data_IF_594729669050
#
_entry.id   IF_594729669050
#
_cell.length_a   1.000
_cell.length_b   1.000
_cell.length_c   1.000
_cell.angle_alpha   90.00
_cell.angle_beta   90.00
_cell.angle_gamma   90.00
#
_symmetry.space_group_name_H-M   'P 1'
#
loop_
_entity.id
_entity.type
_entity.pdbx_description
1 polymer ?
#
# COMPACT_ATOMS: atom_id res chain seq x y z
N UNK A 1 -48.71 -19.28 -28.76
CA UNK A 1 -48.59 -17.92 -27.97
C UNK A 1 -47.22 -17.20 -27.31
N UNK A 2 -46.29 -16.90 -27.56
CA UNK A 2 -45.16 -16.42 -26.95
C UNK A 2 -45.77 -15.30 -25.78
N UNK A 3 -45.43 -15.26 -24.51
CA UNK A 3 -45.82 -14.55 -23.56
C UNK A 3 -44.33 -13.38 -23.74
N UNK A 4 -44.09 -12.59 -23.81
CA UNK A 4 -42.96 -11.91 -23.81
C UNK A 4 -42.65 -10.83 -22.28
N UNK A 5 -42.18 -11.49 -21.72
CA UNK A 5 -41.78 -10.82 -20.32
C UNK A 5 -40.72 -9.82 -20.58
N UNK A 6 -41.23 -8.71 -20.19
CA UNK A 6 -40.72 -7.12 -20.09
C UNK A 6 -40.65 -6.88 -18.94
N UNK A 7 -38.99 -7.02 -18.18
CA UNK A 7 -39.05 -6.65 -16.53
C UNK A 7 -38.27 -5.67 -16.64
N UNK A 8 -38.59 -4.27 -16.32
CA UNK A 8 -38.30 -3.87 -14.71
C UNK A 8 -38.49 -2.66 -14.87
N UNK A 9 -38.67 -2.21 -13.89
CA UNK A 9 -39.40 -1.17 -12.88
C UNK A 9 -40.46 0.07 -13.21
N UNK A 10 -41.42 -0.39 -14.51
CA UNK A 10 -42.26 1.02 -14.81
C UNK A 10 -43.52 0.12 -14.77
N UNK A 11 -44.36 -1.02 -15.16
CA UNK A 11 -45.27 -1.35 -15.31
C UNK A 11 -45.33 -2.86 -14.75
N UNK A 12 -46.19 -2.91 -13.51
CA UNK A 12 -47.02 -4.25 -12.84
C UNK A 12 -48.23 -4.60 -14.11
N UNK A 13 -48.34 -5.53 -14.77
CA UNK A 13 -49.14 -6.18 -15.66
C UNK A 13 -49.00 -6.69 -17.00
N UNK A 14 -48.78 -8.23 -16.78
CA UNK A 14 -48.93 -9.02 -18.20
C UNK A 14 -50.20 -8.35 -19.07
N UNK A 15 -49.95 -8.00 -20.08
CA UNK A 15 -51.12 -7.97 -20.81
C UNK A 15 -50.52 -8.70 -22.44
N UNK A 16 -51.88 -9.33 -23.07
CA UNK A 16 -51.92 -10.35 -24.52
C UNK A 16 -52.45 -9.37 -25.61
N UNK A 17 -52.45 -8.06 -25.48
CA UNK A 17 -52.46 -7.26 -26.76
C UNK A 17 -51.02 -6.03 -26.98
N UNK A 18 -50.15 -6.92 -27.54
CA UNK A 18 -49.47 -5.96 -27.86
C UNK A 18 -49.90 -4.53 -28.42
N UNK A 19 -50.71 -4.34 -29.76
CA UNK A 19 -51.05 -2.94 -30.31
C UNK A 19 -51.42 -1.95 -29.30
N UNK A 20 -52.44 -2.44 -28.53
CA UNK A 20 -52.99 -1.42 -27.46
C UNK A 20 -51.90 -1.19 -26.49
N UNK A 21 -50.57 -1.98 -26.03
CA UNK A 21 -49.89 -1.41 -25.16
C UNK A 21 -48.67 -0.88 -25.45
N UNK A 22 -48.49 -0.74 -27.13
CA UNK A 22 -47.41 0.44 -27.41
C UNK A 22 -47.46 1.69 -27.18
N UNK A 23 -48.98 2.60 -27.63
CA UNK A 23 -48.95 3.91 -27.41
C UNK A 23 -48.57 4.33 -26.19
N UNK A 24 -49.10 3.37 -25.01
CA UNK A 24 -49.22 3.57 -23.34
C UNK A 24 -47.58 3.88 -23.34
N UNK A 25 -46.72 2.52 -23.71
CA UNK A 25 -45.29 2.08 -23.65
C UNK A 25 -44.87 3.57 -23.88
N UNK A 26 -44.63 4.09 -24.75
CA UNK A 26 -44.09 5.14 -26.07
C UNK A 26 -44.56 6.62 -25.27
N UNK A 27 -45.37 6.86 -24.38
CA UNK A 27 -45.53 7.75 -23.93
C UNK A 27 -45.00 7.55 -21.90
N UNK A 28 -44.66 6.50 -22.01
CA UNK A 28 -43.84 6.40 -20.80
C UNK A 28 -42.10 6.46 -20.72
N UNK A 29 -41.96 5.95 -21.95
CA UNK A 29 -40.76 5.59 -22.12
C UNK A 29 -40.36 6.95 -22.52
N UNK A 30 -38.98 7.40 -21.23
CA UNK A 30 -37.85 8.67 -21.23
C UNK A 30 -37.84 8.97 -22.37
N UNK A 31 -37.04 9.88 -22.80
CA UNK A 31 -36.69 10.82 -23.94
C UNK A 31 -35.06 10.39 -23.35
N UNK A 32 -34.24 9.74 -24.55
CA UNK A 32 -32.80 9.77 -24.65
C UNK A 32 -32.25 11.30 -23.69
N UNK A 33 -32.50 12.11 -24.30
CA UNK A 33 -31.99 13.23 -23.52
C UNK A 33 -32.35 13.75 -21.90
N UNK A 34 -33.66 13.71 -21.96
CA UNK A 34 -33.55 13.23 -19.87
C UNK A 34 -32.64 11.76 -19.11
N UNK A 35 -32.04 11.31 -20.21
CA UNK A 35 -31.75 9.93 -19.42
C UNK A 35 -30.07 10.29 -19.51
N UNK A 36 -29.81 11.29 -20.64
CA UNK A 36 -28.51 11.76 -20.34
C UNK A 36 -28.42 12.63 -19.40
N UNK A 37 -29.07 13.32 -19.27
CA UNK A 37 -29.24 15.03 -18.29
C UNK A 37 -29.23 14.02 -16.98
N UNK A 38 -30.26 13.12 -16.55
CA UNK A 38 -30.11 12.49 -15.24
C UNK A 38 -29.10 12.14 -15.10
N UNK A 39 -28.32 11.46 -16.36
CA UNK A 39 -27.13 10.63 -16.02
C UNK A 39 -25.67 11.80 -15.53
N UNK A 40 -26.03 12.34 -16.27
CA UNK A 40 -24.75 13.93 -16.04
C UNK A 40 -25.42 14.62 -14.33
N UNK A 41 -26.13 14.70 -13.84
CA UNK A 41 -26.20 15.12 -12.83
C UNK A 41 -25.93 14.22 -12.00
N UNK A 42 -26.45 12.66 -11.77
CA UNK A 42 -26.24 11.74 -11.05
C UNK A 42 -24.77 11.49 -10.97
N UNK A 43 -23.64 11.67 -12.11
CA UNK A 43 -21.72 11.77 -11.70
C UNK A 43 -21.31 12.98 -11.49
N UNK A 44 -22.26 14.14 -11.55
CA UNK A 44 -21.55 15.29 -10.80
C UNK A 44 -22.08 15.35 -9.56
N UNK A 45 -23.19 15.17 -9.05
CA UNK A 45 -23.44 14.59 -7.70
C UNK A 45 -22.48 14.20 -6.67
N UNK A 46 -22.23 12.49 -7.14
CA UNK A 46 -21.38 11.70 -6.86
C UNK A 46 -20.04 12.22 -7.28
N UNK A 47 -19.50 13.31 -7.62
CA UNK A 47 -17.89 12.92 -8.45
C UNK A 47 -17.13 13.08 -7.45
N UNK A 48 -17.57 14.00 -6.25
CA UNK A 48 -16.41 14.19 -5.14
C UNK A 48 -16.35 13.04 -4.17
N UNK A 49 -17.66 12.06 -3.42
CA UNK A 49 -17.55 11.13 -3.22
C UNK A 49 -17.06 10.21 -3.88
N UNK A 50 -17.02 9.84 -5.50
CA UNK A 50 -17.09 9.05 -5.78
C UNK A 50 -14.87 9.00 -6.05
N UNK A 51 -14.26 10.09 -6.12
CA UNK A 51 -13.34 10.67 -6.20
C UNK A 51 -12.50 10.14 -4.73
N UNK A 52 -12.86 10.51 -3.36
CA UNK A 52 -12.79 10.33 -2.36
C UNK A 52 -12.63 9.03 -1.78
N UNK A 53 -13.52 8.08 -2.45
CA UNK A 53 -13.55 6.59 -2.45
C UNK A 53 -12.25 6.27 -3.28
N UNK A 54 -11.88 6.99 -4.41
CA UNK A 54 -11.56 6.41 -5.78
C UNK A 54 -9.82 6.61 -4.75
N UNK A 55 -9.76 7.82 -4.31
CA UNK A 55 -8.14 8.26 -3.56
C UNK A 55 -7.94 6.98 -2.41
N UNK A 56 -9.40 7.02 -1.50
CA UNK A 56 -8.87 6.23 -0.29
C UNK A 56 -8.17 4.69 -0.65
N UNK A 57 -9.58 4.30 -1.66
CA UNK A 57 -8.99 3.04 -2.25
C UNK A 57 -7.72 3.03 -2.71
N UNK A 58 -6.90 3.56 -3.49
CA UNK A 58 -5.51 4.29 -4.00
C UNK A 58 -4.98 3.79 -2.67
N UNK A 59 -4.93 5.44 -1.78
CA UNK A 59 -4.13 4.73 -0.78
C UNK A 59 -4.09 3.74 0.15
N UNK A 60 -5.24 3.13 0.31
CA UNK A 60 -4.97 1.68 0.59
C UNK A 60 -3.90 0.85 -0.09
N UNK A 61 -4.33 0.51 -1.67
CA UNK A 61 -3.53 -0.37 -2.72
C UNK A 61 -2.06 0.24 -2.62
N UNK A 62 -1.53 1.04 -2.26
CA UNK A 62 -0.50 1.91 -2.51
C UNK A 62 0.45 1.71 -1.37
N UNK A 63 -0.15 1.52 -0.11
CA UNK A 63 0.19 1.44 1.22
C UNK A 63 0.29 0.45 2.12
N UNK A 64 -0.75 -0.42 1.85
CA UNK A 64 -1.18 -1.62 2.43
C UNK A 64 -1.52 -2.62 1.37
N UNK A 65 -0.82 -3.15 0.84
CA UNK A 65 -1.04 -4.31 0.26
C UNK A 65 -1.13 -5.79 0.12
N UNK A 66 -2.50 -6.02 0.80
CA UNK A 66 -2.60 -7.28 1.72
C UNK A 66 -3.36 -8.14 0.15
N UNK A 67 -3.52 -9.26 0.94
CA UNK A 67 -3.68 -10.19 -0.67
C UNK A 67 -5.40 -10.45 -0.94
N UNK A 68 -6.11 -9.97 0.26
CA UNK A 68 -7.76 -10.29 0.24
C UNK A 68 -7.88 -8.43 -0.47
N UNK A 69 -7.30 -7.31 -0.52
CA UNK A 69 -7.42 -6.07 -1.09
C UNK A 69 -7.40 -6.37 -2.53
N UNK A 70 -6.20 -6.97 -3.05
CA UNK A 70 -5.97 -7.25 -4.17
C UNK A 70 -6.87 -7.80 -4.93
N UNK A 71 -8.02 -8.97 -4.18
CA UNK A 71 -8.97 -9.93 -4.70
C UNK A 71 -10.55 -9.68 -5.05
N UNK A 72 -10.24 -7.68 -3.87
CA UNK A 72 -11.54 -7.46 -4.04
C UNK A 72 -11.39 -6.19 -5.01
N UNK A 73 -9.99 -5.76 -5.21
CA UNK A 73 -10.25 -4.33 -5.67
C UNK A 73 -9.71 -4.87 -7.34
N UNK A 74 -10.80 -5.13 -8.18
CA UNK A 74 -10.92 -4.49 -9.93
C UNK A 74 -10.27 -3.45 -10.13
N UNK A 75 -8.66 -2.89 -10.03
CA UNK A 75 -7.90 -1.71 -10.77
C UNK A 75 -8.06 -2.41 -12.48
N UNK A 76 -8.67 -1.69 -12.99
CA UNK A 76 -8.40 -1.02 -14.59
C UNK A 76 -6.84 -1.41 -14.91
N UNK A 77 -6.64 -2.13 -15.46
CA UNK A 77 -5.20 -1.55 -16.00
C UNK A 77 -4.52 -0.71 -16.86
N UNK A 78 -5.99 -0.15 -17.42
CA UNK A 78 -5.30 1.25 -17.82
C UNK A 78 -5.35 2.38 -16.79
N UNK A 79 -5.65 2.08 -15.71
CA UNK A 79 -5.50 2.83 -15.33
C UNK A 79 -4.39 2.86 -14.17
N UNK A 80 -3.57 1.54 -14.22
CA UNK A 80 -2.33 1.48 -13.58
C UNK A 80 -1.39 2.14 -14.56
N UNK A 81 -1.45 1.41 -15.84
CA UNK A 81 -0.33 1.32 -17.09
C UNK A 81 -0.26 3.62 -16.94
N UNK A 82 -1.67 4.17 -16.66
CA UNK A 82 -1.02 5.78 -16.69
C UNK A 82 -0.45 5.98 -15.52
N UNK A 83 -1.23 5.85 -14.84
CA UNK A 83 -0.30 6.31 -12.83
C UNK A 83 1.23 5.86 -13.26
N UNK A 84 1.79 4.43 -14.03
CA UNK A 84 3.28 4.29 -13.44
C UNK A 84 3.63 5.41 -15.13
N UNK A 85 3.21 5.69 -16.23
CA UNK A 85 3.67 6.59 -17.39
C UNK A 85 3.90 7.60 -16.84
N UNK A 86 3.24 8.27 -15.88
CA UNK A 86 3.27 9.69 -14.73
C UNK A 86 4.14 9.83 -14.16
N UNK A 87 4.79 8.37 -13.36
CA UNK A 87 5.87 8.44 -12.21
C UNK A 87 6.74 8.09 -13.29
N UNK A 88 6.91 7.53 -14.26
CA UNK A 88 8.27 7.68 -15.36
C UNK A 88 8.62 8.77 -16.07
N UNK A 89 7.64 8.95 -16.22
CA UNK A 89 7.86 11.26 -16.55
C UNK A 89 8.39 11.74 -15.57
N UNK A 90 7.91 11.86 -14.42
CA UNK A 90 8.57 12.62 -13.57
C UNK A 90 9.86 11.76 -12.71
N UNK A 91 10.01 10.51 -12.91
CA UNK A 91 11.58 9.63 -12.61
C UNK A 91 12.13 10.53 -13.66
N UNK A 92 12.20 11.06 -14.89
CA UNK A 92 12.85 11.23 -16.19
C UNK A 92 13.37 12.33 -15.74
N UNK A 93 11.91 13.34 -15.75
CA UNK A 93 12.45 15.05 -15.17
C UNK A 93 13.81 15.47 -14.30
N UNK A 94 13.51 14.65 -12.76
CA UNK A 94 14.54 14.37 -11.44
C UNK A 94 15.63 13.71 -11.99
N UNK A 95 16.11 12.55 -13.05
CA UNK A 95 17.46 12.33 -13.76
C UNK A 95 17.75 13.21 -14.41
N UNK A 96 17.17 13.95 -15.30
CA UNK A 96 18.09 14.25 -16.50
C UNK A 96 18.32 15.86 -15.03
N UNK A 97 17.82 16.40 -14.44
CA UNK A 97 17.96 17.15 -13.37
C UNK A 97 19.50 16.67 -12.77
N UNK A 98 19.15 15.47 -12.36
CA UNK A 98 20.78 14.87 -11.28
C UNK A 98 21.42 15.12 -12.09
N UNK A 99 21.73 14.55 -13.11
CA UNK A 99 23.12 14.17 -14.31
C UNK A 99 23.25 15.54 -14.83
N UNK A 100 22.70 16.69 -15.30
CA UNK A 100 22.68 17.95 -15.70
C UNK A 100 23.67 18.88 -14.34
N UNK A 101 22.76 18.57 -13.22
CA UNK A 101 23.49 19.27 -12.01
C UNK A 101 25.23 18.60 -11.87
N UNK A 102 25.22 17.31 -11.87
CA UNK A 102 26.59 16.49 -12.16
C UNK A 102 27.66 17.15 -13.08
N UNK A 103 27.25 17.64 -14.10
CA UNK A 103 27.71 17.94 -15.08
C UNK A 103 28.07 19.62 -14.69
N UNK A 104 27.64 20.11 -13.97
CA UNK A 104 27.83 21.51 -13.75
C UNK A 104 28.76 21.78 -12.29
N UNK A 105 28.66 20.31 -11.50
CA UNK A 105 29.67 20.63 -10.66
C UNK A 105 31.06 19.96 -10.72
N UNK A 106 31.01 18.97 -11.52
CA UNK A 106 32.31 17.75 -11.25
C UNK A 106 32.66 18.05 -13.32
N UNK A 107 33.80 18.20 -13.54
CA UNK A 107 34.46 17.96 -14.79
C UNK A 107 35.30 16.91 -15.39
N UNK A 108 34.87 15.71 -14.18
CA UNK A 108 35.79 14.08 -14.15
C UNK A 108 34.88 13.75 -15.76
N UNK A 109 33.72 13.57 -15.81
CA UNK A 109 33.08 12.84 -16.39
C UNK A 109 31.81 13.46 -17.20
N UNK A 110 31.45 13.32 -18.40
CA UNK A 110 29.92 14.73 -19.22
C UNK A 110 28.78 13.70 -19.12
N UNK A 111 27.79 13.63 -19.34
CA UNK A 111 27.32 12.88 -19.12
C UNK A 111 25.84 13.71 -20.24
N UNK A 112 26.10 12.86 -21.67
CA UNK A 112 25.06 13.36 -22.82
C UNK A 112 23.52 13.17 -22.13
N UNK A 113 22.46 13.85 -22.33
CA UNK A 113 20.97 13.54 -22.18
C UNK A 113 20.01 13.72 -23.62
N UNK A 114 19.94 12.66 -23.86
CA UNK A 114 19.10 12.63 -25.63
C UNK A 114 17.72 12.03 -24.89
N UNK A 115 16.09 13.31 -25.10
CA UNK A 115 15.44 13.51 -24.58
C UNK A 115 14.88 12.69 -25.32
N UNK A 116 15.08 12.35 -26.76
CA UNK A 116 13.80 11.59 -27.53
C UNK A 116 13.96 9.97 -26.82
N UNK A 117 15.25 9.58 -26.75
CA UNK A 117 15.49 7.98 -26.54
C UNK A 117 15.32 7.58 -25.25
N UNK A 118 15.11 9.02 -24.25
CA UNK A 118 15.65 8.81 -22.50
C UNK A 118 16.57 7.95 -21.83
N UNK A 119 17.75 8.64 -22.36
CA UNK A 119 19.05 7.86 -22.21
C UNK A 119 19.65 9.13 -22.06
N UNK A 120 20.81 8.51 -21.06
CA UNK A 120 22.52 9.08 -20.71
C UNK A 120 23.58 8.23 -21.17
N UNK A 121 24.25 8.84 -21.45
CA UNK A 121 25.69 8.72 -21.69
C UNK A 121 26.78 8.99 -21.22
N UNK A 122 27.34 8.45 -20.54
CA UNK A 122 28.76 8.83 -20.04
C UNK A 122 29.92 9.37 -21.12
N UNK A 123 30.57 10.55 -21.11
CA UNK A 123 31.45 10.68 -21.96
C UNK A 123 32.19 11.62 -21.30
N UNK A 124 33.53 11.87 -22.05
CA UNK A 124 34.85 12.62 -21.69
C UNK A 124 35.09 12.31 -20.05
N UNK A 125 35.26 10.80 -20.05
CA UNK A 125 36.24 10.43 -18.56
C UNK A 125 37.21 9.44 -18.92
N UNK A 126 37.92 9.71 -18.04
CA UNK A 126 39.35 8.44 -17.43
C UNK A 126 38.91 7.47 -16.95
N UNK A 127 38.11 7.55 -16.10
CA UNK A 127 37.01 6.31 -14.69
C UNK A 127 35.87 6.73 -14.67
N UNK A 128 34.56 5.87 -14.89
CA UNK A 128 33.57 6.10 -14.65
C UNK A 128 33.75 6.88 -12.68
N UNK A 129 32.47 7.79 -12.62
CA UNK A 129 32.63 8.31 -11.50
C UNK A 129 32.00 7.87 -10.18
N UNK A 130 32.33 7.95 -8.88
CA UNK A 130 31.55 7.17 -8.16
C UNK A 130 30.38 8.44 -7.90
N UNK A 131 28.98 7.99 -8.02
CA UNK A 131 27.60 8.84 -7.86
C UNK A 131 27.41 9.29 -6.48
N UNK A 132 26.90 8.15 -5.96
CA UNK A 132 26.44 8.55 -4.52
C UNK A 132 27.21 7.07 -3.53
N UNK A 133 26.82 7.59 -2.34
CA UNK A 133 27.16 5.61 -1.36
C UNK A 133 25.59 5.30 -1.30
N UNK A 134 25.69 4.06 -1.51
CA UNK A 134 24.20 3.16 -0.88
C UNK A 134 24.10 2.40 0.32
N UNK A 135 23.34 1.93 0.72
CA UNK A 135 23.43 1.04 2.04
C UNK A 135 22.84 -0.41 1.37
N UNK A 136 23.62 -1.43 1.84
CA UNK A 136 23.53 -2.59 1.37
C UNK A 136 23.03 -3.66 2.29
N UNK A 137 22.41 -3.11 3.51
CA UNK A 137 22.15 -4.08 4.72
C UNK A 137 22.70 -3.70 5.62
N UNK A 138 24.14 -4.15 5.30
CA UNK A 138 24.99 -4.10 6.25
C UNK A 138 26.58 -3.34 6.31
N UNK A 139 26.36 -2.30 5.22
CA UNK A 139 27.52 -1.75 5.17
C UNK A 139 27.15 -0.75 3.65
N UNK A 140 27.60 0.73 3.81
CA UNK A 140 27.66 1.55 2.39
C UNK A 140 28.22 1.28 1.63
N UNK A 141 28.09 1.23 0.24
CA UNK A 141 28.64 0.90 -1.12
C UNK A 141 29.04 2.15 -1.79
N UNK A 142 29.95 2.64 -2.55
CA UNK A 142 29.69 3.14 -3.58
C UNK A 142 29.38 2.83 -5.02
N UNK A 143 28.59 3.62 -5.49
CA UNK A 143 27.56 3.48 -6.70
C UNK A 143 28.93 3.98 -7.61
N UNK A 144 29.08 3.48 -8.23
CA UNK A 144 30.37 3.15 -10.04
C UNK A 144 29.25 3.84 -11.16
N UNK A 145 29.36 5.01 -11.67
CA UNK A 145 28.54 5.19 -12.76
C UNK A 145 28.74 3.87 -14.04
N UNK A 146 27.72 4.01 -14.50
CA UNK A 146 27.46 3.24 -15.97
C UNK A 146 27.92 4.22 -17.33
N UNK A 147 28.51 3.17 -18.32
CA UNK A 147 28.59 4.24 -19.44
C UNK A 147 27.24 5.04 -20.21
N UNK A 148 26.50 4.31 -19.97
CA UNK A 148 24.90 4.39 -20.49
C UNK A 148 23.40 3.99 -19.60
N UNK A 149 23.05 4.52 -19.58
CA UNK A 149 21.71 4.74 -18.87
C UNK A 149 20.21 4.94 -19.65
N UNK A 150 19.18 4.27 -19.16
CA UNK A 150 18.01 4.15 -19.48
C UNK A 150 16.81 3.68 -18.75
N UNK A 151 15.87 4.13 -19.64
CA UNK A 151 14.11 4.31 -18.98
C UNK A 151 13.61 3.11 -19.51
N UNK A 152 13.54 2.37 -20.62
CA UNK A 152 13.43 1.79 -21.86
C UNK A 152 12.86 0.40 -20.77
N UNK A 153 11.91 -0.23 -21.07
CA UNK A 153 11.58 -1.59 -20.70
C UNK A 153 12.47 -2.92 -20.51
N UNK A 154 12.95 -2.63 -21.85
CA UNK A 154 13.87 -3.49 -22.49
C UNK A 154 15.65 -2.87 -22.68
N UNK A 155 15.78 -2.04 -22.19
CA UNK A 155 17.13 -1.74 -22.08
C UNK A 155 18.26 -1.98 -21.40
N UNK A 156 18.82 -1.80 -22.08
CA UNK A 156 20.55 -2.91 -22.15
C UNK A 156 21.94 -2.07 -21.86
N UNK A 157 22.91 -2.34 -21.03
CA UNK A 157 22.37 -3.51 -19.39
C UNK A 157 21.35 -3.22 -18.45
N UNK A 158 20.99 -4.00 -17.87
CA UNK A 158 19.88 -3.73 -17.33
C UNK A 158 20.26 -3.12 -16.03
N UNK A 159 21.78 -2.98 -15.53
CA UNK A 159 22.45 -2.14 -14.52
C UNK A 159 22.29 -0.57 -14.83
N UNK A 160 22.31 -0.43 -16.04
CA UNK A 160 21.83 1.04 -16.26
C UNK A 160 20.41 0.83 -16.05
N UNK A 161 19.45 0.35 -16.35
CA UNK A 161 17.94 0.79 -16.39
C UNK A 161 17.39 1.74 -15.22
N UNK A 162 17.33 2.72 -15.39
CA UNK A 162 16.78 3.81 -14.56
C UNK A 162 14.99 3.40 -14.28
N UNK A 163 14.37 2.82 -13.19
CA UNK A 163 13.33 2.74 -12.67
C UNK A 163 13.29 3.00 -10.87
N UNK A 164 11.98 3.90 -10.45
CA UNK A 164 11.86 3.56 -9.25
C UNK A 164 12.42 3.02 -8.05
N UNK A 165 12.58 1.24 -8.76
CA UNK A 165 13.14 0.13 -8.06
C UNK A 165 14.38 0.03 -7.94
N UNK A 166 15.29 0.53 -9.31
CA UNK A 166 16.88 0.09 -9.52
C UNK A 166 17.65 0.98 -8.34
N UNK A 167 18.85 0.59 -8.16
CA UNK A 167 20.00 0.92 -7.22
C UNK A 167 20.48 2.57 -7.91
N UNK A 168 20.23 2.40 -9.22
CA UNK A 168 20.33 4.15 -9.32
C UNK A 168 18.93 5.11 -9.14
N UNK A 169 17.78 4.76 -9.87
CA UNK A 169 16.55 5.29 -9.39
C UNK A 169 16.85 5.82 -8.10
N UNK A 170 16.73 4.96 -7.06
CA UNK A 170 16.57 4.98 -5.71
C UNK A 170 17.92 6.15 -5.13
N UNK A 171 18.94 6.43 -5.49
CA UNK A 171 20.46 7.03 -5.49
C UNK A 171 20.09 8.36 -6.01
N UNK A 172 19.66 8.12 -7.14
CA UNK A 172 19.13 9.35 -7.61
C UNK A 172 18.37 10.56 -6.68
N UNK A 173 17.09 9.79 -6.57
CA UNK A 173 15.79 9.93 -5.13
C UNK A 173 16.37 10.38 -4.01
N UNK A 174 17.26 9.50 -3.47
CA UNK A 174 17.72 9.67 -2.33
C UNK A 174 18.95 11.18 -2.10
N UNK A 175 19.73 11.49 -3.44
CA UNK A 175 20.66 12.35 -3.21
C UNK A 175 19.72 13.62 -4.03
N UNK A 176 18.67 13.45 -4.10
CA UNK A 176 18.29 15.03 -4.37
C UNK A 176 18.40 16.15 -3.59
N UNK A 177 18.71 17.24 -3.91
CA UNK A 177 19.23 18.15 -3.32
C UNK A 177 18.47 19.57 -3.32
N UNK A 178 18.02 19.74 -2.69
CA UNK A 178 16.89 21.20 -2.55
C UNK A 178 17.35 22.33 -1.61
N UNK A 179 16.69 23.57 -1.97
CA UNK A 179 17.37 24.34 -0.98
C UNK A 179 16.16 24.27 0.47
N UNK A 180 16.26 25.20 1.35
CA UNK A 180 15.33 24.88 2.43
C UNK A 180 14.34 25.96 2.32
N UNK A 181 14.41 26.62 1.20
CA UNK A 181 13.47 28.07 1.06
C UNK A 181 13.75 28.61 -0.16
N UNK A 182 12.80 28.76 -1.04
CA UNK A 182 12.81 29.41 -2.16
C UNK A 182 11.31 30.38 -2.55
N UNK A 183 11.48 30.85 -4.05
CA UNK A 183 9.80 31.99 -4.16
C UNK A 183 9.79 31.50 -5.59
N UNK A 184 8.51 31.07 -5.68
CA UNK A 184 7.78 30.65 -6.91
C UNK A 184 6.88 31.71 -7.19
N UNK A 185 6.95 32.50 -8.89
CA UNK A 185 5.73 33.36 -9.09
C UNK A 185 5.30 32.86 -10.22
N UNK A 186 3.92 32.45 -9.81
CA UNK A 186 2.32 31.90 -10.46
C UNK A 186 1.46 33.19 -10.89
N UNK A 187 1.15 33.55 -11.80
CA UNK A 187 0.71 34.29 -12.37
C UNK A 187 -0.45 34.26 -12.09
N UNK A 188 -1.36 33.50 -11.69
CA UNK A 188 -2.67 33.03 -11.53
C UNK A 188 -2.93 33.03 -10.03
N UNK A 189 -2.21 33.29 -9.10
CA UNK A 189 -1.96 33.32 -8.02
C UNK A 189 -1.70 35.18 -7.50
N UNK A 190 -3.53 35.63 -6.86
CA UNK A 190 -3.57 36.47 -6.82
C UNK A 190 -2.90 37.41 -5.38
N UNK A 191 -2.98 36.84 -4.38
CA UNK A 191 -1.90 36.48 -3.04
C UNK A 191 -1.04 35.87 -2.54
N UNK A 192 -0.19 36.54 -2.10
CA UNK A 192 1.29 35.95 -1.80
C UNK A 192 0.78 35.01 -0.96
N UNK A 193 1.42 33.49 -0.72
CA UNK A 193 1.24 32.77 0.53
C UNK A 193 2.86 32.62 0.69
N UNK A 194 2.65 31.86 1.96
CA UNK A 194 4.08 31.24 2.30
C UNK A 194 3.48 29.50 2.24
N UNK A 195 4.06 28.64 1.76
CA UNK A 195 4.11 27.22 1.87
C UNK A 195 4.86 26.78 2.71
N UNK A 196 4.77 25.70 3.64
CA UNK A 196 5.85 24.82 3.91
C UNK A 196 5.53 23.04 3.48
N UNK A 197 6.69 22.55 3.10
CA UNK A 197 6.50 20.94 3.15
C UNK A 197 7.25 20.46 4.15
N UNK A 198 6.55 19.82 4.99
CA UNK A 198 6.55 19.13 6.57
C UNK A 198 6.69 17.31 5.96
N UNK A 199 7.96 16.57 6.87
CA UNK A 199 8.00 14.93 6.75
C UNK A 199 7.46 14.44 8.16
N UNK A 200 6.24 14.34 8.04
CA UNK A 200 5.44 13.85 9.53
C UNK A 200 5.44 12.51 9.67
N UNK A 201 6.40 11.88 10.30
CA UNK A 201 6.45 10.44 11.19
C UNK A 201 5.74 10.14 12.37
N UNK A 202 4.43 9.00 11.85
CA UNK A 202 3.77 8.69 12.52
C UNK A 202 4.56 6.93 12.70
N UNK A 203 4.38 6.81 14.84
CA UNK A 203 5.17 5.59 15.16
C UNK A 203 4.08 5.25 15.71
N UNK A 204 3.70 3.52 15.28
CA UNK A 204 2.95 2.63 15.91
C UNK A 204 4.00 1.06 16.57
N UNK A 205 3.98 1.62 17.60
CA UNK A 205 4.88 0.01 17.90
C UNK A 205 6.17 0.01 17.12
N UNK A 206 6.33 -0.78 16.43
CA UNK A 206 7.97 -1.18 15.77
C UNK A 206 7.51 -0.85 14.05
N UNK A 207 6.72 -0.16 13.83
CA UNK A 207 6.59 0.54 12.22
C UNK A 207 6.47 2.23 12.55
N UNK A 208 6.60 2.76 11.59
CA UNK A 208 7.24 3.97 10.69
C UNK A 208 6.48 3.84 9.89
N UNK A 209 5.31 4.82 9.62
CA UNK A 209 4.95 5.55 8.43
C UNK A 209 5.40 7.00 8.48
N UNK A 210 5.86 7.68 7.35
CA UNK A 210 6.21 8.69 7.15
C UNK A 210 5.22 8.99 5.97
N UNK A 211 4.84 10.59 6.03
CA UNK A 211 3.88 11.35 5.38
C UNK A 211 4.25 13.10 4.87
N UNK A 212 4.00 12.89 3.98
CA UNK A 212 4.56 14.39 3.34
C UNK A 212 3.19 15.30 2.94
N UNK A 213 3.51 16.37 4.04
CA UNK A 213 2.12 17.28 4.27
C UNK A 213 2.77 18.52 3.82
N UNK A 214 1.67 19.61 3.20
CA UNK A 214 1.89 20.59 3.06
C UNK A 214 0.83 21.54 4.24
N UNK A 215 1.71 22.42 4.40
CA UNK A 215 0.87 23.78 5.34
C UNK A 215 0.99 24.89 4.77
N UNK A 216 0.31 26.01 4.33
CA UNK A 216 0.24 27.30 4.14
C UNK A 216 -0.73 28.07 4.69
N UNK A 217 0.07 29.57 4.38
CA UNK A 217 -0.77 30.91 5.47
C UNK A 217 -0.74 31.72 3.94
N UNK A 218 -1.45 32.62 3.74
CA UNK A 218 -1.43 33.52 3.05
C UNK A 218 -1.39 34.75 3.52
N UNK A 219 -1.15 36.39 3.27
CA UNK A 219 -0.73 37.03 3.71
C UNK A 219 -1.87 38.13 4.56
N UNK A 220 -3.09 37.44 3.93
CA UNK A 220 -4.39 37.80 4.79
C UNK A 220 -4.19 37.10 6.04
N UNK A 221 -3.48 36.12 6.60
CA UNK A 221 -3.63 35.07 7.76
C UNK A 221 -4.52 33.93 7.72
N UNK A 222 -4.93 33.77 6.60
CA UNK A 222 -5.58 32.12 5.78
C UNK A 222 -4.89 31.44 6.07
N UNK A 223 -5.40 30.36 6.76
CA UNK A 223 -4.80 28.71 6.79
C UNK A 223 -4.92 28.31 5.53
N UNK A 224 -3.93 27.04 4.62
CA UNK A 224 -4.04 26.34 3.49
C UNK A 224 -3.75 25.43 3.79
N UNK A 225 -4.59 24.26 3.53
CA UNK A 225 -4.61 22.55 3.86
C UNK A 225 -3.51 21.81 2.86
N UNK A 226 -3.25 20.78 2.89
CA UNK A 226 -2.39 20.47 2.08
C UNK A 226 -3.26 20.19 0.44
N UNK A 227 -4.29 19.91 0.69
CA UNK A 227 -5.14 19.88 -0.86
C UNK A 227 -4.85 21.69 -1.17
N UNK A 228 -5.70 22.18 -0.74
CA UNK A 228 -5.20 23.85 -1.55
C UNK A 228 -3.70 24.61 -1.82
N UNK A 229 -2.36 24.19 -0.68
CA UNK A 229 -1.21 23.81 -1.55
C UNK A 229 -0.94 23.06 -2.49
N UNK A 230 -1.71 21.97 -2.90
CA UNK A 230 -0.69 21.19 -3.57
C UNK A 230 -1.36 21.70 -5.02
N UNK A 231 -3.11 21.61 -5.07
CA UNK A 231 -3.77 23.09 -6.49
C UNK A 231 -3.07 24.44 -6.53
N UNK A 232 -2.36 24.41 -5.70
CA UNK A 232 -0.90 25.97 -6.18
C UNK A 232 0.42 25.10 -6.97
N UNK A 233 0.18 24.17 -6.48
CA UNK A 233 2.10 23.82 -6.82
C UNK A 233 1.18 22.87 -8.33
N UNK A 234 -0.11 22.81 -8.50
CA UNK A 234 -0.15 22.50 -9.80
C UNK A 234 -0.88 23.47 -11.23
N UNK A 235 -0.63 24.91 -10.74
CA UNK A 235 -0.52 25.98 -11.44
C UNK A 235 0.92 25.95 -12.28
N UNK A 236 0.71 26.57 -13.32
CA UNK A 236 1.90 27.08 -14.23
C UNK A 236 2.80 28.11 -13.43
N UNK A 237 4.19 27.70 -13.10
CA UNK A 237 4.85 28.44 -12.46
C UNK A 237 5.83 29.10 -13.58
N UNK A 238 5.80 29.99 -13.63
CA UNK A 238 6.68 31.60 -14.35
C UNK A 238 8.33 31.78 -14.17
N UNK A 239 8.18 31.71 -13.15
CA UNK A 239 10.06 31.64 -12.42
C UNK A 239 9.93 31.02 -10.79
N UNK A 240 10.89 30.82 -10.66
CA UNK A 240 11.57 29.92 -9.44
C UNK A 240 12.81 30.67 -8.80
N UNK A 241 13.16 31.02 -7.70
CA UNK A 241 14.15 31.20 -6.79
C UNK A 241 14.15 30.36 -6.08
N UNK A 242 15.46 30.32 -5.82
CA UNK A 242 16.02 29.28 -4.45
C UNK A 242 17.05 29.55 -3.78
N UNK A 243 16.79 29.51 -2.30
CA UNK A 243 18.42 29.79 -1.86
C UNK A 243 19.57 29.23 -1.74
N UNK A 244 20.77 29.43 -1.73
CA UNK A 244 22.15 29.96 -2.08
C UNK A 244 22.11 27.98 -1.01
N UNK A 245 22.15 27.81 -0.19
CA UNK A 245 22.42 26.93 0.83
C UNK A 245 21.39 25.32 0.12
N UNK A 246 22.44 24.40 -0.46
CA UNK A 246 21.63 23.14 -0.61
C UNK A 246 21.82 22.21 -0.05
N UNK A 247 21.16 21.23 0.58
CA UNK A 247 21.25 19.68 0.75
C UNK A 247 20.38 18.71 0.75
N UNK A 248 20.48 17.67 0.56
CA UNK A 248 19.94 16.18 0.21
C UNK A 248 18.34 16.50 0.94
N UNK A 249 17.47 15.97 0.77
CA UNK A 249 16.05 16.49 1.41
C UNK A 249 16.15 15.64 2.71
N UNK A 250 16.70 14.81 2.49
CA UNK A 250 16.88 13.66 4.22
C UNK A 250 17.57 14.36 5.39
N UNK A 251 18.42 15.23 4.98
CA UNK A 251 19.47 15.86 5.32
C UNK A 251 19.62 17.61 5.85
N UNK A 252 18.22 17.53 6.43
CA UNK A 252 17.65 18.94 6.80
C UNK A 252 17.60 19.49 8.14
N UNK A 253 18.52 20.20 8.18
CA UNK A 253 18.84 21.25 9.80
C UNK A 253 17.61 21.38 10.31
N UNK A 254 18.03 21.24 11.67
CA UNK A 254 16.44 22.23 12.68
C UNK A 254 16.34 23.61 12.65
N UNK A 255 15.42 23.52 12.05
CA UNK A 255 15.54 24.99 11.78
C UNK A 255 14.69 25.86 13.12
N UNK A 256 14.18 26.97 13.39
CA UNK A 256 13.57 27.30 14.46
C UNK A 256 12.21 27.61 14.52
N UNK A 257 11.33 27.33 15.57
CA UNK A 257 9.82 27.32 15.24
C UNK A 257 8.89 27.93 13.96
N UNK A 258 8.54 27.66 13.11
CA UNK A 258 7.47 28.40 11.87
C UNK A 258 6.33 28.56 12.57
N UNK A 259 6.21 29.85 12.16
CA UNK A 259 4.21 30.04 12.60
C UNK A 259 3.44 28.68 11.68
N UNK A 260 4.31 28.36 10.50
CA UNK A 260 3.59 27.04 9.84
C UNK A 260 3.66 25.26 10.53
N UNK A 261 3.89 25.55 11.62
CA UNK A 261 4.33 24.21 12.34
C UNK A 261 3.10 23.91 13.00
N UNK A 262 1.98 25.26 13.25
CA UNK A 262 1.08 24.79 14.21
C UNK A 262 0.11 24.58 13.44
N UNK A 263 -0.14 24.55 12.09
CA UNK A 263 -0.50 24.15 10.62
C UNK A 263 -0.98 22.84 10.31
N UNK A 264 0.22 21.99 10.74
CA UNK A 264 0.28 20.70 10.93
C UNK A 264 -0.96 19.59 11.14
N UNK A 265 -2.01 18.94 10.98
CA UNK A 265 -2.84 18.33 11.45
C UNK A 265 -2.50 17.20 11.97
N UNK A 266 -1.36 17.31 12.87
CA UNK A 266 -1.27 15.87 13.41
C UNK A 266 -2.82 15.27 14.38
N UNK A 267 -3.52 15.51 14.86
CA UNK A 267 -4.54 15.21 15.52
C UNK A 267 -5.02 14.38 14.51
N UNK A 268 -5.63 14.97 13.23
CA UNK A 268 -6.47 14.29 12.20
C UNK A 268 -5.51 12.88 11.90
N UNK A 269 -4.22 13.61 11.23
CA UNK A 269 -3.47 12.59 10.58
C UNK A 269 -3.43 11.17 11.50
N UNK A 270 -3.42 11.11 13.08
CA UNK A 270 -3.26 10.32 13.85
C UNK A 270 -4.99 9.68 14.21
N UNK A 271 -5.94 10.14 13.91
CA UNK A 271 -7.04 9.93 14.16
C UNK A 271 -7.49 8.52 12.50
N UNK A 272 -7.09 9.51 11.60
CA UNK A 272 -7.23 8.47 10.34
C UNK A 272 -6.19 7.51 10.28
N UNK A 273 -5.17 7.83 10.55
CA UNK A 273 -3.81 5.99 10.82
C UNK A 273 -5.14 4.90 11.81
N UNK A 274 -5.58 5.42 13.08
CA UNK A 274 -6.16 4.52 13.99
C UNK A 274 -7.60 4.16 13.27
N UNK A 275 -8.24 4.93 12.36
CA UNK A 275 -9.29 4.47 11.72
C UNK A 275 -8.86 3.64 10.63
N UNK A 276 -7.57 3.71 9.98
CA UNK A 276 -7.41 2.51 8.67
C UNK A 276 -6.59 1.65 9.79
N UNK A 277 -5.86 1.61 10.79
CA UNK A 277 -5.58 0.39 11.44
C UNK A 277 -6.75 -0.09 12.23
N UNK A 278 -7.69 0.08 12.22
CA UNK A 278 -8.81 -0.57 12.90
C UNK A 278 -9.48 -1.95 12.31
N UNK A 279 -9.05 -2.07 11.05
CA UNK A 279 -9.62 -3.19 10.73
C UNK A 279 -8.84 -4.10 10.21
N UNK A 280 -7.48 -3.73 9.95
CA UNK A 280 -6.21 -4.32 10.17
C UNK A 280 -5.81 -4.52 11.39
N UNK A 281 -6.16 -4.57 12.66
CA UNK A 281 -6.01 -4.99 13.83
C UNK A 281 -7.20 -6.07 14.03
N UNK A 282 -8.31 -5.50 13.76
CA UNK A 282 -9.58 -6.58 13.98
C UNK A 282 -9.21 -8.09 13.29
N UNK A 283 -8.73 -7.94 12.10
CA UNK A 283 -7.74 -8.86 11.11
C UNK A 283 -7.01 -9.95 11.79
N UNK A 284 -5.81 -8.48 12.51
CA UNK A 284 -5.06 -9.34 13.31
C UNK A 284 -5.53 -10.56 14.34
N UNK A 285 -6.30 -9.68 15.24
CA UNK A 285 -6.83 -10.43 16.31
C UNK A 285 -8.11 -11.65 15.62
N UNK A 286 -8.27 -11.58 14.93
CA UNK A 286 -9.44 -12.88 14.40
C UNK A 286 -8.09 -13.73 13.88
N UNK A 287 -7.33 -13.12 13.44
CA UNK A 287 -6.27 -14.45 12.52
C UNK A 287 -5.90 -15.19 14.05
N UNK A 288 -5.27 -14.05 14.99
CA UNK A 288 -4.67 -14.83 16.30
C UNK A 288 -5.86 -15.86 16.86
N UNK A 289 -7.17 -15.43 17.04
CA UNK A 289 -7.63 -16.40 17.59
C UNK A 289 -8.35 -17.38 16.80
N UNK A 290 -8.29 -17.66 15.78
CA UNK A 290 -8.23 -18.47 14.12
C UNK A 290 -7.01 -19.82 14.75
N UNK A 291 -5.67 -18.93 14.93
CA UNK A 291 -4.67 -19.87 15.64
C UNK A 291 -5.06 -20.57 16.44
N UNK A 292 -5.00 -19.78 17.62
CA UNK A 292 -5.38 -20.49 18.86
C UNK A 292 -6.42 -21.49 18.84
N UNK A 293 -7.73 -21.32 18.36
CA UNK A 293 -8.76 -22.33 18.21
C UNK A 293 -7.91 -23.91 17.20
N UNK A 294 -6.96 -23.50 15.98
CA UNK A 294 -6.41 -24.36 15.85
C UNK A 294 -5.52 -25.33 16.41
N UNK A 295 -5.01 -24.75 17.46
CA UNK A 295 -3.69 -25.09 18.09
C UNK A 295 -4.52 -26.46 19.12
N UNK A 296 -5.68 -25.36 19.87
CA UNK A 296 -6.76 -26.45 20.55
C UNK A 296 -7.24 -27.63 20.06
N UNK A 297 -7.78 -27.78 18.53
CA UNK A 297 -8.48 -28.72 17.68
C UNK A 297 -7.09 -29.35 17.85
N UNK A 298 -5.76 -29.36 17.85
CA UNK A 298 -4.43 -30.46 17.25
C UNK A 298 -4.32 -31.17 18.93
N UNK A 299 -4.58 -30.45 19.93
CA UNK A 299 -4.37 -31.40 21.09
C UNK A 299 -5.41 -32.20 21.46
N UNK A 300 -6.85 -31.56 21.21
CA UNK A 300 -7.97 -32.43 21.08
C UNK A 300 -7.68 -33.66 19.78
N UNK A 301 -6.97 -33.52 18.58
CA UNK A 301 -6.97 -34.72 17.82
C UNK A 301 -5.80 -35.53 18.29
N UNK A 302 -4.59 -35.36 19.31
CA UNK A 302 -3.52 -36.17 19.58
C UNK A 302 -4.29 -36.97 20.72
N UNK A 303 -5.18 -36.28 21.34
CA UNK A 303 -5.81 -37.19 22.28
C UNK A 303 -6.88 -38.26 22.10
N UNK A 304 -8.03 -37.99 20.91
CA UNK A 304 -8.68 -39.04 20.31
C UNK A 304 -8.01 -39.61 19.32
N UNK A 305 -6.40 -39.43 19.03
CA UNK A 305 -5.43 -40.29 18.38
C UNK A 305 -4.80 -41.28 19.52
N UNK A 306 -4.56 -41.56 20.48
CA UNK A 306 -4.25 -41.86 21.61
C UNK A 306 -5.30 -43.12 22.41
N UNK A 307 -6.57 -42.24 22.46
CA UNK A 307 -7.97 -42.81 23.07
C UNK A 307 -7.72 -44.37 21.87
N UNK A 308 -7.74 -43.83 20.29
CA UNK A 308 -7.84 -44.45 19.49
C UNK A 308 -6.56 -45.76 19.58
N UNK A 309 -6.24 -45.62 19.75
CA UNK A 309 -4.47 -46.50 20.04
C UNK A 309 -4.90 -47.79 21.01
N UNK A 310 -5.07 -46.68 22.50
CA UNK A 310 -5.61 -47.38 23.27
C UNK A 310 -6.95 -48.17 23.43
N UNK A 311 -7.93 -48.11 22.32
CA UNK A 311 -8.57 -48.82 22.32
C UNK A 311 -8.42 -50.30 21.13
N UNK A 312 -7.47 -49.92 20.29
CA UNK A 312 -7.18 -50.55 18.97
C UNK A 312 -5.83 -51.85 20.15
N UNK A 313 -5.39 -51.69 20.74
CA UNK A 313 -4.64 -52.26 22.06
C UNK A 313 -4.98 -53.24 22.88
N UNK A 314 -6.08 -52.78 23.22
CA UNK A 314 -7.47 -53.53 24.16
C UNK A 314 -8.27 -54.85 23.31
N UNK A 315 -8.47 -54.40 21.87
CA UNK A 315 -8.78 -55.02 20.89
C UNK A 315 -7.75 -56.43 20.45
N UNK A 316 -6.49 -55.48 20.36
CA UNK A 316 -5.50 -56.58 20.06
C UNK A 316 -5.41 -57.65 21.19
N UNK A 317 -5.51 -57.23 22.44
CA UNK A 317 -5.56 -57.87 23.75
C UNK A 317 -6.62 -59.16 23.70
N UNK A 318 -7.56 -58.78 23.05
CA UNK A 318 -8.45 -60.04 23.40
C UNK A 318 -8.54 -60.83 22.61
N UNK A 319 -8.43 -60.52 20.84
CA UNK A 319 -7.83 -61.41 19.83
C UNK A 319 -6.61 -62.19 20.37
N UNK A 320 -5.46 -62.02 21.13
CA UNK A 320 -4.23 -62.87 21.81
C UNK A 320 -5.46 -64.36 22.76
N UNK A 321 -5.35 -65.43 22.17
CA UNK A 321 -5.56 -66.54 22.91
C UNK A 321 -4.35 -67.50 23.35
N UNK A 322 -4.11 -67.54 23.73
CA UNK A 322 -3.08 -69.44 24.08
C UNK A 322 -1.98 -68.59 24.75
N UNK A 323 -1.49 -67.73 24.78
CA UNK A 323 0.14 -67.06 24.42
C UNK A 323 0.66 -66.12 25.81
N UNK A 324 0.77 -67.01 26.40
CA UNK A 324 0.90 -65.81 28.15
C UNK A 324 1.60 -65.23 27.80
N UNK A 325 2.95 -65.33 27.30
CA UNK A 325 3.69 -64.44 26.68
C UNK A 325 3.32 -63.02 26.38
N UNK A 326 2.77 -63.44 24.89
CA UNK A 326 2.40 -62.18 24.54
C UNK A 326 1.31 -61.51 25.22
N UNK A 327 0.38 -61.72 25.88
CA UNK A 327 -0.85 -61.40 26.87
C UNK A 327 -0.01 -60.79 27.34
N UNK A 328 1.18 -60.62 28.27
CA UNK A 328 1.98 -59.81 29.13
C UNK A 328 2.34 -58.65 28.43
N UNK A 329 2.43 -59.33 27.46
CA UNK A 329 3.37 -57.73 26.29
C UNK A 329 2.59 -56.93 26.08
N UNK A 330 1.33 -57.25 25.73
CA UNK A 330 0.60 -56.49 24.86
C UNK A 330 -0.41 -56.14 26.49
N UNK A 331 -0.52 -56.35 27.39
CA UNK A 331 -1.12 -55.94 28.69
C UNK A 331 0.07 -54.47 29.27
N UNK A 332 1.29 -54.81 29.32
CA UNK A 332 2.21 -53.67 29.79
C UNK A 332 2.33 -52.64 28.36
N UNK A 333 1.94 -52.57 27.25
CA UNK A 333 1.50 -51.41 26.31
C UNK A 333 0.47 -50.80 26.28
N UNK A 334 -0.74 -51.85 27.09
CA UNK A 334 -2.07 -51.04 27.07
C UNK A 334 -2.01 -49.93 28.51
N UNK A 335 -1.20 -50.70 29.44
CA UNK A 335 -0.67 -49.73 30.51
C UNK A 335 -0.05 -48.28 30.18
N UNK A 336 1.18 -48.90 29.17
CA UNK A 336 1.79 -47.61 29.24
C UNK A 336 0.85 -46.51 28.42
N UNK A 337 -0.25 -47.06 27.35
CA UNK A 337 -0.84 -46.16 26.60
C UNK A 337 -1.61 -45.45 27.19
N UNK A 338 -1.72 -46.59 27.99
CA UNK A 338 -3.09 -45.39 29.15
C UNK A 338 -2.46 -44.48 30.18
N UNK A 339 -1.31 -44.34 30.71
CA UNK A 339 -0.42 -43.76 31.67
C UNK A 339 -0.12 -42.87 30.71
N UNK A 340 0.17 -42.39 29.29
CA UNK A 340 0.50 -41.31 28.40
C UNK A 340 -1.25 -40.90 28.23
N UNK A 341 -2.06 -41.51 27.99
CA UNK A 341 -3.18 -40.58 27.48
C UNK A 341 -3.94 -40.23 29.02
N UNK A 342 -3.67 -40.25 30.07
CA UNK A 342 -3.52 -39.83 31.43
C UNK A 342 -2.87 -38.63 31.28
N UNK A 343 -1.45 -38.83 31.00
CA UNK A 343 -0.44 -37.23 31.34
C UNK A 343 -1.05 -36.16 30.27
N UNK A 344 -1.48 -36.84 29.05
CA UNK A 344 -1.65 -35.53 28.00
C UNK A 344 -3.47 -34.92 28.49
N UNK A 345 -3.95 -35.74 29.04
CA UNK A 345 -5.60 -35.67 29.35
C UNK A 345 -5.32 -34.42 30.08
N UNK A 346 -4.33 -34.66 31.52
CA UNK A 346 -4.31 -33.94 32.57
C UNK A 346 -3.21 -32.25 31.97
N UNK A 347 -2.65 -32.41 31.23
CA UNK A 347 -2.21 -31.56 30.36
C UNK A 347 -2.57 -30.76 29.23
N UNK A 348 -3.56 -31.54 28.67
CA UNK A 348 -4.32 -29.96 27.64
C UNK A 348 -5.58 -29.63 28.36
N UNK A 349 -5.69 -29.57 29.51
CA UNK A 349 -6.59 -28.70 29.96
C UNK A 349 -5.53 -27.28 30.43
N UNK A 350 -4.61 -27.50 30.79
CA UNK A 350 -3.46 -26.43 31.32
C UNK A 350 -2.96 -25.83 30.06
N UNK A 351 -2.64 -26.26 28.76
CA UNK A 351 -1.83 -26.06 27.68
C UNK A 351 -2.95 -25.29 27.11
N UNK A 352 -4.44 -25.36 26.95
CA UNK A 352 -5.64 -24.94 26.35
C UNK A 352 -5.55 -23.34 27.02
N UNK A 353 -5.77 -23.67 28.33
CA UNK A 353 -5.13 -22.41 29.28
C UNK A 353 -4.60 -21.52 29.03
N UNK A 354 -3.16 -21.86 29.00
CA UNK A 354 -2.09 -21.03 28.56
C UNK A 354 -2.27 -20.35 27.34
N UNK A 355 -2.53 -21.00 26.16
CA UNK A 355 -2.98 -20.45 25.30
C UNK A 355 -4.19 -19.52 25.00
N UNK A 356 -5.12 -19.17 25.76
CA UNK A 356 -5.82 -18.41 25.78
C UNK A 356 -5.13 -17.46 26.75
N UNK A 357 -4.62 -17.59 27.86
CA UNK A 357 -4.00 -16.23 28.61
C UNK A 357 -2.91 -15.81 27.76
N UNK A 358 -2.22 -16.24 26.63
CA UNK A 358 -1.17 -15.36 25.77
C UNK A 358 -1.62 -14.96 24.84
N UNK A 359 -3.05 -14.89 24.21
CA UNK A 359 -3.99 -14.41 23.72
C UNK A 359 -4.36 -12.97 24.29
N UNK A 360 -5.08 -13.30 25.32
CA UNK A 360 -5.79 -12.40 25.86
C UNK A 360 -4.45 -11.44 26.21
N UNK A 361 -3.00 -11.44 26.96
CA UNK A 361 -1.93 -10.51 26.63
C UNK A 361 -1.75 -9.82 25.26
N UNK A 362 -1.51 -10.67 24.49
CA UNK A 362 -1.57 -10.68 22.98
C UNK A 362 -2.69 -9.19 22.30
N UNK A 363 -3.83 -9.69 22.75
CA UNK A 363 -4.84 -8.69 22.31
C UNK A 363 -4.64 -7.66 23.61
N UNK A 364 -4.09 -7.50 24.45
CA UNK A 364 -4.29 -6.22 25.53
C UNK A 364 -2.87 -5.16 25.02
N UNK A 365 -1.65 -5.82 24.28
CA UNK A 365 -0.43 -4.91 23.96
C UNK A 365 -1.10 -4.27 22.13
#
# INVERSE_FOLDING_TARGET
AGVFGITDDVLGGFTDDVKAAFPVIAQRLRPRAQIEQAYRQTLSTHEEDNRQTVSAAEDILFTTFTKELADKVKINPKYVNRRGQELNNDLWEITKWFFTRYNEKNDDCRFVIDEFNRTITATEYRELPVLFYYWTGSRNRPYRSQKMYGMAKDFKPKAGQITLSSIIGRGILHELECANEGVLTIPTVQAPCQIALYTVTLVSGSSRTEHAVLCGLTDSGKALDDAACRSIFDLPVESSTEDERRSPHWLKGTSRPHPLDRLVPSDKMMAEQLERLSPAQAEEMERMKQQVSADKAALSRELNTLDSQVQQAQAELEAVTGDRLKRLAAQKKINQLRQEYMKHQESQFFDAMRLDMELEEKMKR
#
